data_IF_579569473112
#
_entry.id   IF_579569473112
#
_cell.length_a   1.000
_cell.length_b   1.000
_cell.length_c   1.000
_cell.angle_alpha   90.00
_cell.angle_beta   90.00
_cell.angle_gamma   90.00
#
_symmetry.space_group_name_H-M   'P 1'
#
loop_
_entity.id
_entity.type
_entity.pdbx_description
1 polymer ?
#
# COMPACT_ATOMS: atom_id res chain seq x y z
N UNK A 1 17.39 53.93 -56.69
CA UNK A 1 16.73 54.32 -55.61
C UNK A 1 16.40 52.90 -54.98
N UNK A 2 17.03 52.09 -53.74
CA UNK A 2 16.49 51.19 -53.19
C UNK A 2 15.92 51.30 -52.06
N UNK A 3 14.77 50.67 -51.92
CA UNK A 3 13.93 51.27 -50.52
C UNK A 3 14.66 50.75 -49.50
N UNK A 4 14.39 50.51 -48.17
CA UNK A 4 14.95 49.83 -47.03
C UNK A 4 14.00 49.47 -46.54
N UNK A 5 13.83 48.30 -46.40
CA UNK A 5 13.34 47.14 -45.69
C UNK A 5 12.80 47.20 -44.69
N UNK A 6 11.50 47.32 -43.35
CA UNK A 6 11.71 47.32 -42.11
C UNK A 6 11.75 46.12 -41.74
N UNK A 7 11.73 45.49 -40.73
CA UNK A 7 11.62 44.22 -39.91
C UNK A 7 9.99 44.59 -39.48
N UNK A 8 9.29 43.30 -39.93
CA UNK A 8 8.20 42.85 -39.41
C UNK A 8 7.93 42.80 -38.09
N UNK A 9 6.93 43.32 -37.42
CA UNK A 9 6.50 43.03 -35.81
C UNK A 9 7.05 42.25 -35.45
N UNK A 10 6.96 41.72 -34.07
CA UNK A 10 7.27 40.45 -33.54
C UNK A 10 6.43 39.82 -32.98
N UNK A 11 6.46 38.57 -33.15
CA UNK A 11 4.79 37.37 -33.34
C UNK A 11 5.00 37.67 -31.95
N UNK A 12 3.32 37.97 -31.54
CA UNK A 12 2.43 37.60 -30.28
C UNK A 12 2.94 36.59 -29.52
N UNK A 13 3.75 36.98 -28.59
CA UNK A 13 4.10 35.90 -27.35
C UNK A 13 2.89 34.88 -27.00
N UNK A 14 2.45 34.03 -27.73
CA UNK A 14 1.16 33.48 -27.54
C UNK A 14 1.36 33.05 -26.02
N UNK A 15 0.14 33.74 -24.79
CA UNK A 15 0.18 33.30 -23.76
C UNK A 15 0.02 32.20 -23.26
N UNK A 16 0.82 31.01 -22.76
CA UNK A 16 0.60 29.87 -22.66
C UNK A 16 -0.45 30.18 -21.15
N UNK A 17 -1.60 29.05 -21.45
CA UNK A 17 -2.20 29.40 -20.14
C UNK A 17 -2.19 28.58 -18.91
N UNK A 18 -2.51 29.10 -18.00
CA UNK A 18 -1.59 29.24 -16.53
C UNK A 18 -1.81 27.48 -16.48
N UNK A 19 -1.05 26.65 -15.73
CA UNK A 19 -1.29 25.24 -15.85
C UNK A 19 -2.41 25.24 -14.55
N UNK A 20 -3.24 24.51 -15.43
CA UNK A 20 -4.59 23.88 -14.81
C UNK A 20 -4.15 23.55 -13.11
N UNK A 21 -4.83 24.16 -12.20
CA UNK A 21 -4.85 23.87 -10.59
C UNK A 21 -5.19 22.02 -10.92
N UNK A 22 -4.57 21.24 -10.75
CA UNK A 22 -4.39 19.99 -10.80
C UNK A 22 -4.60 19.49 -8.91
N UNK A 23 -5.62 19.01 -9.06
CA UNK A 23 -6.22 18.83 -7.23
C UNK A 23 -4.83 18.04 -7.03
N UNK A 24 -4.47 18.81 -5.44
CA UNK A 24 -2.80 17.45 -5.19
C UNK A 24 -3.59 16.22 -4.48
N UNK A 25 -4.61 15.85 -4.66
CA UNK A 25 -4.94 14.79 -3.93
C UNK A 25 -6.13 13.77 -5.00
N UNK A 26 -5.63 13.70 -6.13
CA UNK A 26 -6.44 12.66 -6.88
C UNK A 26 -5.93 10.91 -6.54
N UNK A 27 -6.88 11.05 -5.17
CA UNK A 27 -6.37 9.30 -4.63
C UNK A 27 -7.66 8.13 -5.86
N UNK A 28 -6.61 7.23 -6.02
CA UNK A 28 -7.79 6.13 -6.80
C UNK A 28 -9.01 6.28 -6.22
N UNK A 29 -10.39 6.00 -6.52
CA UNK A 29 -11.74 5.91 -5.62
C UNK A 29 -11.29 4.51 -4.31
N UNK A 30 -11.16 3.44 -4.73
CA UNK A 30 -10.64 2.37 -4.33
C UNK A 30 -9.81 2.41 -3.16
N UNK A 31 -8.72 3.16 -2.74
CA UNK A 31 -7.94 3.84 -2.03
C UNK A 31 -8.89 4.45 -0.81
N UNK A 32 -9.27 5.35 -1.57
CA UNK A 32 -10.30 6.45 -0.85
C UNK A 32 -11.41 5.12 0.15
N UNK A 33 -11.90 4.34 -0.82
CA UNK A 33 -12.57 3.65 -0.20
C UNK A 33 -11.79 2.53 1.10
N UNK A 34 -11.02 1.87 0.81
CA UNK A 34 -9.76 1.68 2.11
C UNK A 34 -9.43 2.12 3.27
N UNK A 35 -9.19 4.08 2.95
CA UNK A 35 -9.06 4.46 3.96
C UNK A 35 -10.36 5.04 4.75
N UNK A 36 -11.33 5.19 4.08
CA UNK A 36 -12.88 5.28 4.57
C UNK A 36 -13.46 4.26 5.21
N UNK A 37 -13.09 3.12 4.77
CA UNK A 37 -13.65 1.70 5.56
C UNK A 37 -12.55 1.67 7.29
N UNK A 38 -11.55 2.01 7.00
CA UNK A 38 -10.48 1.83 8.05
C UNK A 38 -10.70 3.37 9.02
N UNK A 39 -10.76 4.37 8.42
CA UNK A 39 -11.49 5.53 9.26
C UNK A 39 -12.63 5.95 9.96
N UNK A 40 -13.38 4.64 9.12
CA UNK A 40 -15.07 4.66 9.83
C UNK A 40 -15.09 3.83 11.16
N UNK A 41 -14.27 2.63 11.17
CA UNK A 41 -14.03 1.61 11.94
C UNK A 41 -13.51 1.83 13.04
N UNK A 42 -12.15 2.71 12.89
CA UNK A 42 -11.26 3.57 14.12
C UNK A 42 -12.33 4.81 14.43
N UNK A 43 -13.30 5.32 13.88
CA UNK A 43 -14.17 6.10 14.53
C UNK A 43 -15.35 5.63 15.44
N UNK A 44 -15.70 4.42 14.98
CA UNK A 44 -16.62 3.96 15.58
C UNK A 44 -16.08 3.07 16.84
N UNK A 45 -14.69 2.46 16.94
CA UNK A 45 -14.56 2.00 18.55
C UNK A 45 -13.97 3.37 19.09
N UNK A 46 -13.35 4.54 18.48
CA UNK A 46 -12.96 5.79 19.44
C UNK A 46 -14.57 6.30 20.38
N UNK A 47 -15.50 5.89 19.69
CA UNK A 47 -16.73 7.20 19.87
C UNK A 47 -17.55 6.69 20.05
N UNK A 48 -17.74 5.34 19.58
CA UNK A 48 -19.28 5.29 19.46
C UNK A 48 -19.66 4.02 20.19
N UNK A 49 -18.71 2.93 20.31
CA UNK A 49 -18.86 1.88 21.01
C UNK A 49 -18.30 1.55 22.72
N UNK A 50 -19.27 1.37 23.55
CA UNK A 50 -18.17 1.35 25.15
C UNK A 50 -17.48 -0.25 25.08
N UNK A 51 -16.91 -0.22 26.09
CA UNK A 51 -15.95 -1.11 26.09
C UNK A 51 -16.02 -2.72 26.03
N UNK A 52 -17.33 -3.05 26.46
CA UNK A 52 -17.49 -4.20 25.86
C UNK A 52 -17.82 -4.69 24.05
N UNK A 53 -18.30 -3.52 23.64
CA UNK A 53 -18.44 -3.59 22.40
C UNK A 53 -17.38 -3.61 21.42
N UNK A 54 -16.33 -2.85 21.99
CA UNK A 54 -14.98 -2.35 21.64
C UNK A 54 -14.47 -4.70 21.69
N UNK A 55 -14.37 -4.50 23.16
CA UNK A 55 -13.91 -5.99 23.01
C UNK A 55 -14.37 -6.75 22.13
N UNK A 56 -15.87 -7.00 21.84
CA UNK A 56 -16.52 -7.77 21.07
C UNK A 56 -16.04 -8.00 19.28
N UNK A 57 -15.62 -6.56 19.00
CA UNK A 57 -15.50 -5.74 17.84
C UNK A 57 -13.99 -6.70 17.60
N UNK A 58 -12.93 -6.41 18.66
CA UNK A 58 -11.67 -6.84 18.53
C UNK A 58 -11.80 -8.29 18.69
N UNK A 59 -12.39 -8.91 18.90
CA UNK A 59 -12.49 -10.24 19.11
C UNK A 59 -12.81 -10.82 18.08
N UNK A 60 -14.05 -10.65 17.12
CA UNK A 60 -14.60 -10.57 15.96
C UNK A 60 -13.82 -10.36 14.91
N UNK A 61 -13.18 -9.30 15.02
CA UNK A 61 -12.77 -8.46 13.87
C UNK A 61 -11.34 -8.70 13.76
N UNK A 62 -10.26 -8.98 14.90
CA UNK A 62 -9.28 -9.54 14.86
C UNK A 62 -8.48 -10.63 14.71
N UNK A 63 -7.65 -10.57 14.13
CA UNK A 63 -6.72 -12.35 13.67
C UNK A 63 -5.71 -12.51 15.06
N UNK A 64 -6.04 -13.31 15.62
CA UNK A 64 -5.88 -14.29 16.48
C UNK A 64 -5.50 -15.54 16.19
N UNK A 65 -4.19 -15.68 16.65
CA UNK A 65 -3.59 -16.65 15.89
C UNK A 65 -3.85 -18.28 16.64
N UNK A 66 -4.27 -17.88 17.93
CA UNK A 66 -4.41 -19.62 19.08
C UNK A 66 -5.94 -19.99 18.15
N UNK A 67 -7.08 -18.98 17.38
CA UNK A 67 -7.82 -19.93 17.04
C UNK A 67 -7.99 -20.38 15.72
N UNK A 68 -6.64 -20.63 15.35
CA UNK A 68 -6.86 -21.36 14.05
C UNK A 68 -6.13 -22.83 14.62
N UNK A 69 -5.45 -22.76 15.56
CA UNK A 69 -5.22 -23.95 16.26
C UNK A 69 -5.70 -25.55 16.11
N UNK A 70 -7.01 -24.99 15.90
CA UNK A 70 -8.38 -26.08 16.26
C UNK A 70 -8.23 -26.55 17.85
N UNK A 71 -7.96 -26.06 18.84
CA UNK A 71 -8.07 -26.05 19.69
C UNK A 71 -9.03 -25.70 20.56
N UNK A 72 -9.86 -24.68 19.48
CA UNK A 72 -11.32 -23.81 20.14
C UNK A 72 -12.05 -24.47 19.13
N UNK A 73 -13.73 -24.18 19.48
CA UNK A 73 -14.54 -24.58 19.15
C UNK A 73 -14.87 -23.76 17.46
N UNK A 74 -16.19 -24.10 17.12
CA UNK A 74 -16.73 -23.47 15.97
C UNK A 74 -16.98 -21.87 16.01
N UNK A 75 -16.07 -20.96 15.43
CA UNK A 75 -17.02 -20.19 15.16
C UNK A 75 -16.79 -19.32 13.60
N UNK A 76 -17.88 -18.80 13.38
CA UNK A 76 -18.11 -18.15 12.16
C UNK A 76 -17.44 -17.34 11.57
N UNK A 77 -16.58 -16.45 13.06
CA UNK A 77 -15.68 -15.34 12.21
C UNK A 77 -14.43 -15.76 11.80
N UNK A 78 -13.74 -17.25 12.16
CA UNK A 78 -12.96 -17.94 11.36
C UNK A 78 -12.35 -17.41 9.62
N UNK A 79 -13.57 -17.00 9.33
CA UNK A 79 -13.49 -16.93 7.98
C UNK A 79 -13.29 -15.39 7.17
N UNK A 80 -13.79 -14.62 8.58
CA UNK A 80 -13.79 -13.09 8.47
C UNK A 80 -12.63 -12.54 8.89
N UNK A 81 -12.47 -13.15 10.18
CA UNK A 81 -10.73 -13.00 10.87
C UNK A 81 -9.71 -12.39 10.14
N UNK A 82 -9.33 -13.25 9.00
CA UNK A 82 -8.03 -13.18 7.70
C UNK A 82 -8.28 -11.85 7.28
N UNK A 83 -9.07 -11.33 6.86
CA UNK A 83 -9.56 -10.18 6.00
C UNK A 83 -9.61 -8.87 6.95
N UNK A 84 -10.99 -9.16 8.05
CA UNK A 84 -11.39 -7.71 8.76
C UNK A 84 -10.17 -7.35 9.31
N UNK A 85 -9.23 -8.11 9.71
CA UNK A 85 -8.15 -7.25 10.56
C UNK A 85 -7.38 -6.09 9.84
N UNK A 86 -7.37 -6.17 8.75
CA UNK A 86 -6.77 -5.57 8.16
C UNK A 86 -7.07 -3.69 7.90
N UNK A 87 -8.39 -3.69 8.69
CA UNK A 87 -9.54 -2.39 8.70
C UNK A 87 -9.09 -1.71 10.20
N UNK A 88 -8.66 -2.76 11.25
CA UNK A 88 -8.81 -2.47 12.76
C UNK A 88 -7.21 -1.79 12.97
N UNK A 89 -7.59 -0.27 14.04
CA UNK A 89 -6.37 -0.01 14.21
C UNK A 89 -6.45 0.56 16.01
N UNK A 90 -5.60 -0.19 16.41
CA UNK A 90 -5.00 -0.21 17.63
C UNK A 90 -4.48 1.42 18.18
N UNK A 91 -5.00 2.13 17.47
CA UNK A 91 -4.48 3.52 17.72
C UNK A 91 -4.35 4.81 16.92
N UNK A 92 -4.18 6.37 16.79
CA UNK A 92 -4.36 7.21 16.69
C UNK A 92 -3.14 7.33 15.37
N UNK A 93 -1.94 6.77 15.94
CA UNK A 93 -0.84 7.23 15.06
C UNK A 93 -0.75 5.79 14.47
N UNK A 94 -0.99 4.55 14.63
CA UNK A 94 -1.32 3.52 14.34
C UNK A 94 -2.05 3.80 12.70
N UNK A 95 -3.00 4.65 13.06
CA UNK A 95 -4.53 4.26 11.42
C UNK A 95 -3.56 5.67 10.97
N UNK A 96 -3.25 6.99 11.37
CA UNK A 96 -2.55 7.73 9.90
C UNK A 96 -1.46 7.31 9.52
N UNK A 97 -0.32 6.66 10.16
CA UNK A 97 1.01 6.44 9.51
C UNK A 97 -0.01 5.37 8.43
N UNK A 98 -0.59 4.31 8.36
CA UNK A 98 -1.05 3.32 7.28
C UNK A 98 -1.99 4.40 6.29
N UNK A 99 -2.65 4.63 6.47
CA UNK A 99 -3.00 5.46 5.74
C UNK A 99 -2.33 6.97 4.90
N UNK A 100 -1.32 7.28 5.24
CA UNK A 100 -0.02 7.80 4.66
C UNK A 100 0.28 7.05 3.59
N UNK A 101 0.80 5.74 4.14
CA UNK A 101 1.98 4.77 3.43
C UNK A 101 0.68 3.91 2.41
N UNK A 102 -0.25 3.72 2.69
CA UNK A 102 -1.60 3.42 2.01
C UNK A 102 -1.73 4.41 0.94
N UNK A 103 -2.18 5.56 0.95
CA UNK A 103 -2.04 6.67 -0.03
C UNK A 103 -0.37 6.55 -0.98
N UNK A 104 0.59 6.20 -0.10
CA UNK A 104 1.84 6.85 -0.61
C UNK A 104 2.26 5.44 -1.63
N UNK A 105 1.73 4.59 -1.48
CA UNK A 105 1.96 3.03 -2.44
C UNK A 105 1.05 2.57 -2.82
N UNK A 106 -0.73 2.90 -2.71
CA UNK A 106 -1.91 2.06 -2.74
C UNK A 106 -2.23 3.01 -4.30
N UNK A 107 -1.79 4.10 -3.83
CA UNK A 107 -2.54 4.88 -5.17
C UNK A 107 -1.62 4.63 -6.24
N UNK A 108 -0.61 4.77 -6.51
CA UNK A 108 0.55 4.32 -8.11
C UNK A 108 0.05 2.65 -8.04
N UNK A 109 0.30 2.20 -7.59
CA UNK A 109 -0.19 0.84 -7.64
C UNK A 109 -1.39 0.02 -7.98
N UNK A 110 -2.90 0.95 -7.52
CA UNK A 110 -3.98 1.22 -7.92
C UNK A 110 -4.61 1.69 -8.84
N UNK A 111 -4.09 2.42 -9.66
CA UNK A 111 -3.83 3.14 -10.71
C UNK A 111 -3.29 2.59 -12.16
N UNK A 112 -2.22 1.50 -11.42
CA UNK A 112 -1.68 0.35 -12.23
C UNK A 112 -2.31 -0.65 -12.66
N UNK A 113 -2.99 -1.12 -11.62
CA UNK A 113 -3.47 -2.66 -11.44
C UNK A 113 -5.24 -2.11 -12.09
N UNK A 114 -5.98 -1.08 -11.58
CA UNK A 114 -7.23 -1.06 -11.40
C UNK A 114 -7.97 -1.20 -10.29
N UNK A 115 -9.40 -0.89 -10.00
CA UNK A 115 -9.96 -0.98 -8.61
C UNK A 115 -10.08 -2.50 -8.33
N UNK A 116 -10.33 -3.38 -9.32
CA UNK A 116 -10.57 -4.77 -8.86
C UNK A 116 -9.38 -5.50 -8.55
N UNK A 117 -8.35 -5.72 -9.69
CA UNK A 117 -7.23 -5.95 -8.90
C UNK A 117 -6.55 -5.55 -7.75
N UNK A 118 -6.43 -3.97 -7.74
CA UNK A 118 -6.06 -3.82 -6.19
C UNK A 118 -6.61 -4.48 -5.02
N UNK A 119 -8.03 -4.83 -5.37
CA UNK A 119 -8.74 -5.31 -4.23
C UNK A 119 -8.58 -6.75 -3.74
N UNK A 120 -8.25 -7.34 -4.64
CA UNK A 120 -7.64 -8.43 -4.77
C UNK A 120 -6.18 -9.02 -4.27
N UNK A 121 -5.70 -7.90 -4.77
CA UNK A 121 -3.97 -7.86 -4.41
C UNK A 121 -3.90 -7.32 -3.00
N UNK A 122 -4.81 -6.48 -2.15
CA UNK A 122 -4.69 -6.07 -1.08
C UNK A 122 -5.28 -7.38 -0.06
N UNK A 123 -6.37 -7.88 -0.90
CA UNK A 123 -6.46 -9.58 -0.03
C UNK A 123 -5.67 -10.09 0.21
N UNK A 124 -5.25 -10.49 -0.89
CA UNK A 124 -3.98 -11.90 -1.45
C UNK A 124 -2.91 -11.72 -0.17
N UNK A 125 -1.78 -9.98 -0.18
CA UNK A 125 -1.03 -9.67 0.53
C UNK A 125 -1.55 -9.45 1.99
N UNK A 126 -2.33 -9.24 2.40
CA UNK A 126 -3.38 -9.23 3.82
C UNK A 126 -3.49 -10.66 4.54
N UNK A 127 -3.83 -11.71 3.24
CA UNK A 127 -3.43 -12.94 3.66
C UNK A 127 -2.52 -13.75 4.04
N UNK A 128 -1.61 -13.14 3.43
CA UNK A 128 -0.22 -13.79 3.07
C UNK A 128 0.74 -13.29 4.23
N UNK A 129 -0.09 -12.21 5.02
CA UNK A 129 0.60 -11.42 6.12
C UNK A 129 0.17 -12.58 7.37
N UNK A 130 -0.79 -12.82 7.62
CA UNK A 130 -1.90 -13.27 8.60
C UNK A 130 -1.30 -14.99 8.59
N UNK A 131 -0.95 -15.54 7.43
CA UNK A 131 -0.25 -17.13 7.27
C UNK A 131 0.95 -17.15 7.62
N UNK A 132 1.88 -15.85 7.83
CA UNK A 132 3.19 -15.92 7.78
C UNK A 132 3.11 -16.09 9.19
N UNK A 133 2.29 -14.68 9.74
CA UNK A 133 2.37 -14.62 10.97
C UNK A 133 1.74 -15.80 11.95
N UNK A 134 0.82 -16.55 11.82
CA UNK A 134 0.47 -17.68 12.25
C UNK A 134 1.58 -18.64 12.10
N UNK A 135 2.39 -18.88 10.93
CA UNK A 135 3.14 -20.10 11.08
C UNK A 135 4.32 -19.51 11.89
N UNK A 136 4.68 -18.24 12.27
CA UNK A 136 5.61 -18.15 13.25
C UNK A 136 4.79 -18.12 14.79
N UNK A 137 4.00 -17.71 14.77
CA UNK A 137 2.80 -17.80 16.33
C UNK A 137 1.88 -18.47 16.41
N UNK A 138 1.86 -19.77 15.90
CA UNK A 138 0.40 -20.36 16.03
C UNK A 138 -0.04 -20.24 17.20
N UNK A 139 0.74 -20.51 19.04
CA UNK A 139 -0.20 -20.61 20.18
C UNK A 139 -0.54 -18.72 20.37
N UNK A 140 -0.15 -17.95 19.44
CA UNK A 140 -0.02 -16.91 19.82
C UNK A 140 -1.50 -15.91 20.22
N UNK A 141 -1.65 -15.43 21.41
CA UNK A 141 -3.20 -14.57 22.33
C UNK A 141 -3.33 -13.70 21.50
N UNK A 142 -1.93 -12.57 20.82
CA UNK A 142 -2.52 -11.10 21.38
C UNK A 142 -2.74 -10.67 19.75
N UNK A 143 -4.26 -10.14 19.78
CA UNK A 143 -5.11 -9.52 18.56
C UNK A 143 -4.12 -8.88 17.36
N UNK A 144 -4.01 -9.57 16.24
CA UNK A 144 -3.43 -8.37 15.05
C UNK A 144 -4.51 -7.54 14.19
N UNK A 145 -3.90 -6.45 14.45
CA UNK A 145 -5.04 -5.25 13.58
C UNK A 145 -3.84 -4.50 12.97
N UNK A 146 -4.41 -3.96 11.85
CA UNK A 146 -3.97 -3.12 10.92
C UNK A 146 -3.78 -3.58 9.21
N UNK A 147 -3.68 -2.24 8.41
CA UNK A 147 -3.37 -2.35 7.21
C UNK A 147 -2.28 -2.47 6.87
N UNK A 148 -0.97 -3.26 7.62
CA UNK A 148 0.09 -2.52 7.56
C UNK A 148 0.74 -3.71 6.69
N UNK A 149 0.37 -4.69 6.52
CA UNK A 149 0.91 -6.07 6.18
C UNK A 149 0.57 -5.66 4.60
N UNK A 150 -0.21 -5.82 4.45
CA UNK A 150 -1.11 -5.68 3.05
C UNK A 150 -0.51 -4.40 2.47
N UNK A 151 0.11 -2.92 2.51
CA UNK A 151 0.33 -2.01 2.82
C UNK A 151 2.53 -2.69 2.12
N UNK A 152 2.79 -3.34 3.19
CA UNK A 152 3.85 -4.24 3.16
C UNK A 152 4.18 -4.50 1.39
N UNK A 153 2.82 -5.11 1.11
CA UNK A 153 2.61 -6.06 -0.21
C UNK A 153 2.85 -5.34 -1.57
N UNK A 154 2.32 -4.07 -0.89
CA UNK A 154 2.01 -2.23 -1.98
C UNK A 154 3.79 -2.13 -2.07
N UNK A 155 4.55 -2.10 -0.92
CA UNK A 155 5.95 -1.99 -1.11
C UNK A 155 6.50 -2.43 -1.64
N UNK A 156 6.68 -3.94 -1.54
CA UNK A 156 7.10 -5.19 -2.43
C UNK A 156 6.75 -5.22 -3.73
N UNK A 157 5.47 -4.97 -4.53
CA UNK A 157 5.18 -4.17 -5.45
C UNK A 157 6.03 -3.10 -6.13
N UNK A 158 6.00 -2.36 -4.98
CA UNK A 158 6.52 -0.77 -6.07
C UNK A 158 7.96 -1.00 -6.02
N UNK A 159 8.89 -1.89 -5.45
CA UNK A 159 9.94 -2.25 -5.18
C UNK A 159 10.52 -3.16 -6.73
N UNK A 160 9.20 -4.04 -7.63
CA UNK A 160 9.60 -4.57 -8.31
C UNK A 160 9.17 -3.85 -9.80
N UNK A 161 8.66 -2.18 -9.61
CA UNK A 161 8.60 -1.04 -10.44
C UNK A 161 9.76 -0.41 -10.66
N UNK A 162 10.79 -0.17 -9.37
CA UNK A 162 11.36 -0.20 -9.04
C UNK A 162 11.35 1.34 -8.78
N UNK A 163 10.45 1.79 -8.11
CA UNK A 163 9.63 2.72 -7.55
C UNK A 163 9.52 4.08 -8.93
N UNK A 164 9.46 3.87 -10.13
CA UNK A 164 8.85 4.37 -11.01
C UNK A 164 7.73 4.66 -11.49
N UNK A 165 7.45 5.95 -10.96
CA UNK A 165 6.51 6.58 -11.64
C UNK A 165 6.01 7.57 -12.25
N UNK A 166 4.69 7.37 -13.50
CA UNK A 166 4.23 7.90 -14.66
C UNK A 166 3.24 8.84 -14.33
N UNK A 167 3.26 9.83 -14.45
CA UNK A 167 2.06 11.11 -13.92
C UNK A 167 1.29 11.69 -15.55
N UNK A 168 1.79 11.23 -16.80
CA UNK A 168 1.39 11.93 -17.93
C UNK A 168 0.24 11.71 -17.73
N UNK A 169 -0.89 11.00 -17.52
CA UNK A 169 -2.41 11.13 -17.63
C UNK A 169 -3.23 12.13 -16.31
N UNK A 170 -2.40 12.48 -15.46
CA UNK A 170 -3.10 13.47 -14.49
C UNK A 170 -3.03 12.54 -13.34
N UNK A 171 -2.55 11.35 -13.21
CA UNK A 171 -2.86 10.41 -12.26
C UNK A 171 -1.45 9.69 -12.45
N UNK A 172 -0.53 10.23 -10.95
CA UNK A 172 0.49 9.01 -10.59
C UNK A 172 0.46 7.34 -10.36
N UNK A 173 0.80 6.82 -11.46
CA UNK A 173 0.82 4.96 -11.86
C UNK A 173 2.67 4.93 -11.90
N UNK A 174 2.48 3.33 -11.27
CA UNK A 174 3.87 2.82 -11.83
C UNK A 174 3.81 2.73 -12.95
N UNK A 175 5.49 2.89 -13.26
CA UNK A 175 5.96 2.80 -15.14
C UNK A 175 6.57 1.90 -15.08
N UNK A 176 6.23 1.30 -16.40
CA UNK A 176 6.99 0.35 -17.32
C UNK A 176 6.96 -1.21 -16.65
N UNK A 177 7.84 -1.48 -17.25
CA UNK A 177 7.61 -3.34 -17.18
C UNK A 177 8.20 -3.76 -15.54
N UNK A 178 7.17 -4.78 -15.07
CA UNK A 178 7.79 -5.34 -14.07
C UNK A 178 9.24 -6.04 -13.65
N UNK A 179 10.64 -5.25 -13.32
CA UNK A 179 11.77 -5.81 -13.04
C UNK A 179 11.90 -7.57 -12.97
N UNK A 180 13.27 -8.11 -13.29
CA UNK A 180 13.35 -9.37 -12.82
C UNK A 180 14.30 -9.07 -11.83
N UNK A 181 14.18 -9.95 -10.81
CA UNK A 181 14.38 -9.66 -8.86
C UNK A 181 16.29 -9.28 -9.23
N UNK A 182 16.52 -9.84 -10.04
CA UNK A 182 18.54 -9.86 -10.47
C UNK A 182 18.45 -8.27 -10.72
N UNK A 183 17.69 -7.70 -11.50
CA UNK A 183 18.01 -5.83 -11.58
C UNK A 183 17.44 -5.40 -10.14
N UNK A 184 16.29 -5.73 -10.05
CA UNK A 184 15.90 -5.00 -8.63
C UNK A 184 16.81 -4.89 -7.64
N UNK A 185 17.45 -6.47 -7.07
CA UNK A 185 18.85 -6.52 -6.67
C UNK A 185 19.96 -5.74 -7.06
N UNK A 186 20.16 -5.45 -8.34
CA UNK A 186 21.38 -4.15 -8.42
C UNK A 186 20.86 -3.04 -8.55
N UNK A 187 19.44 -2.19 -7.99
CA UNK A 187 19.38 -0.96 -8.06
C UNK A 187 19.76 -0.85 -6.55
N UNK A 188 20.78 0.46 -6.37
CA UNK A 188 21.19 0.93 -5.11
C UNK A 188 20.03 1.44 -4.62
N UNK A 189 18.55 2.26 -4.95
CA UNK A 189 17.80 2.91 -4.50
C UNK A 189 16.99 1.97 -3.73
N UNK A 190 16.51 1.03 -4.43
CA UNK A 190 15.82 -0.16 -4.04
C UNK A 190 16.56 -1.21 -2.81
N UNK A 191 17.86 -1.33 -3.19
CA UNK A 191 18.38 -2.24 -2.14
C UNK A 191 18.24 -1.40 -0.75
N UNK A 192 18.95 0.00 -0.98
CA UNK A 192 18.47 0.73 0.49
C UNK A 192 17.57 0.83 1.04
N UNK A 193 16.20 0.83 0.16
CA UNK A 193 15.13 1.12 0.95
C UNK A 193 14.47 -0.18 1.74
N UNK A 194 15.29 -1.31 0.83
CA UNK A 194 14.82 -2.98 1.02
C UNK A 194 15.43 -3.09 2.51
N UNK A 195 16.67 -2.33 2.78
CA UNK A 195 17.69 -2.94 4.24
C UNK A 195 17.00 -1.99 5.05
N UNK A 196 16.48 -0.59 5.16
CA UNK A 196 15.78 0.36 5.70
C UNK A 196 14.36 0.22 5.99
N UNK A 197 13.90 -0.35 5.00
CA UNK A 197 12.70 -0.99 5.61
C UNK A 197 12.37 -2.06 6.73
N UNK A 198 13.63 -3.19 6.31
CA UNK A 198 13.81 -4.34 7.49
C UNK A 198 14.00 -3.71 8.26
N UNK A 199 15.06 -3.02 8.62
CA UNK A 199 15.92 -2.74 9.90
C UNK A 199 14.68 -2.00 10.90
N UNK A 200 13.89 -0.95 9.91
CA UNK A 200 12.85 -0.30 10.67
C UNK A 200 12.01 -1.14 11.34
N UNK A 201 11.20 -1.75 10.61
CA UNK A 201 10.54 -3.64 11.06
C UNK A 201 10.68 -4.37 11.82
N UNK A 202 12.26 -4.51 12.05
CA UNK A 202 12.96 -4.90 13.34
C UNK A 202 13.16 -4.50 14.54
N UNK A 203 13.35 -3.16 14.25
CA UNK A 203 13.80 -2.22 15.49
C UNK A 203 12.44 -1.70 15.94
N UNK A 204 11.35 -2.04 15.27
CA UNK A 204 10.17 -1.94 16.19
C UNK A 204 9.07 -2.80 16.64
N UNK A 205 9.94 -3.98 16.21
CA UNK A 205 9.12 -4.90 16.41
C UNK A 205 10.07 -5.20 18.07
N UNK A 206 11.25 -5.27 18.17
CA UNK A 206 12.17 -5.39 18.82
C UNK A 206 11.64 -4.40 19.86
N UNK A 207 11.52 -3.03 20.17
CA UNK A 207 11.02 -2.08 20.60
C UNK A 207 9.50 -2.01 21.06
N UNK A 208 8.60 -3.28 20.49
CA UNK A 208 7.37 -3.55 21.26
C UNK A 208 7.64 -4.69 23.03
N UNK A 209 9.10 -4.80 22.87
CA UNK A 209 9.22 -5.77 24.42
C UNK A 209 10.20 -4.88 25.57
N UNK A 210 9.82 -3.19 25.09
CA UNK A 210 10.70 -2.93 26.34
C UNK A 210 9.35 -1.75 27.27
N UNK A 211 9.93 -2.02 28.21
CA UNK A 211 8.46 -1.50 29.28
C UNK A 211 8.00 0.01 29.36
N UNK A 212 6.64 -0.38 29.13
CA UNK A 212 6.23 0.92 29.06
C UNK A 212 5.23 1.31 27.62
N UNK A 213 5.73 0.26 26.39
CA UNK A 213 5.34 0.61 25.04
C UNK A 213 4.45 -0.48 24.90
N UNK A 214 3.35 0.20 24.95
CA UNK A 214 1.73 -1.02 25.08
C UNK A 214 1.62 -1.41 22.98
N UNK A 215 1.61 -2.43 22.83
CA UNK A 215 1.46 -2.72 20.97
C UNK A 215 2.71 -3.32 20.25
N UNK A 216 2.76 -4.42 20.23
CA UNK A 216 3.94 -4.94 19.12
C UNK A 216 3.69 -5.03 18.02
N UNK A 217 4.62 -4.20 17.36
CA UNK A 217 4.27 -4.43 15.95
C UNK A 217 4.68 -5.72 15.24
N UNK A 218 3.96 -6.82 14.46
CA UNK A 218 3.86 -7.90 14.14
C UNK A 218 4.70 -7.46 12.33
N UNK A 219 6.00 -7.57 12.84
CA UNK A 219 6.68 -7.45 11.57
C UNK A 219 7.11 -8.64 10.61
N UNK A 220 6.88 -9.55 11.33
CA UNK A 220 6.89 -11.14 10.50
C UNK A 220 5.57 -10.85 9.94
N UNK A 221 4.31 -10.10 10.21
CA UNK A 221 3.04 -9.71 9.14
C UNK A 221 3.40 -8.83 7.69
N UNK A 222 5.05 -8.16 8.18
CA UNK A 222 4.84 -7.04 7.44
C UNK A 222 5.45 -7.95 5.87
N UNK A 223 6.41 -8.94 6.90
CA UNK A 223 7.59 -9.70 5.87
C UNK A 223 6.23 -10.48 4.36
N UNK A 224 5.52 -11.25 5.42
CA UNK A 224 4.38 -12.45 4.56
C UNK A 224 3.42 -11.20 3.36
N UNK A 225 3.17 -9.98 3.69
CA UNK A 225 2.87 -8.80 2.86
C UNK A 225 4.09 -8.62 2.02
N UNK A 226 4.40 -8.25 2.69
CA UNK A 226 5.81 -7.86 1.45
C UNK A 226 6.43 -9.21 0.39
N UNK A 227 6.41 -9.75 0.63
CA UNK A 227 6.95 -11.11 -0.13
C UNK A 227 6.15 -11.78 -1.02
N UNK A 228 4.47 -11.87 -0.91
CA UNK A 228 3.05 -11.87 -1.48
C UNK A 228 3.52 -10.71 -2.19
N UNK A 229 3.30 -9.84 -2.33
CA UNK A 229 3.58 -8.36 -3.22
C UNK A 229 4.50 -8.91 -4.19
N UNK A 230 5.58 -8.58 -3.48
CA UNK A 230 7.10 -8.95 -4.27
C UNK A 230 7.06 -9.70 -5.61
N UNK A 231 6.91 -11.15 -5.50
CA UNK A 231 6.65 -11.92 -5.74
C UNK A 231 5.19 -12.29 -6.91
N UNK A 232 4.27 -11.88 -6.01
CA UNK A 232 3.22 -12.25 -6.52
C UNK A 232 2.50 -11.11 -7.60
N UNK A 233 2.87 -10.07 -7.86
CA UNK A 233 2.43 -8.89 -8.53
C UNK A 233 2.39 -9.14 -10.04
N UNK A 234 3.46 -9.92 -10.71
CA UNK A 234 3.14 -10.41 -11.90
C UNK A 234 1.45 -10.77 -12.27
N UNK A 235 0.67 -11.34 -11.48
CA UNK A 235 -0.25 -12.16 -11.72
C UNK A 235 -1.52 -10.97 -11.86
N UNK A 236 -1.12 -9.74 -10.85
CA UNK A 236 -2.11 -8.38 -10.89
C UNK A 236 -1.79 -7.76 -12.16
N UNK A 237 -0.39 -7.54 -12.39
CA UNK A 237 -0.33 -6.17 -13.61
C UNK A 237 -1.04 -6.13 -15.03
N UNK A 238 -1.18 -5.45 -15.32
CA UNK A 238 -2.15 -5.39 -16.59
C UNK A 238 -0.96 -5.43 -18.18
N UNK A 239 0.21 -5.57 -17.78
CA UNK A 239 1.18 -5.20 -18.75
C UNK A 239 0.95 -3.79 -18.84
N UNK A 240 2.24 -3.14 -19.52
CA UNK A 240 2.59 -2.29 -19.94
C UNK A 240 2.82 -1.96 -20.91
N UNK A 241 1.96 -0.83 -21.34
CA UNK A 241 2.28 -0.52 -23.26
C UNK A 241 2.76 0.97 -23.42
N UNK A 242 4.11 1.19 -24.01
CA UNK A 242 4.57 2.21 -24.19
C UNK A 242 3.86 3.31 -24.70
N UNK A 243 4.56 4.59 -24.66
CA UNK A 243 3.46 5.58 -25.31
C UNK A 243 3.98 5.00 -26.50
N UNK A 244 2.73 5.85 -27.28
CA UNK A 244 3.18 5.40 -28.84
C UNK A 244 4.22 6.24 -29.39
N UNK A 245 4.84 7.43 -29.05
CA UNK A 245 5.52 8.33 -29.31
C UNK A 245 6.68 7.52 -29.16
N UNK A 246 6.97 6.64 -28.20
CA UNK A 246 8.33 5.85 -28.11
C UNK A 246 8.28 4.41 -28.98
N UNK A 247 7.74 4.61 -29.89
CA UNK A 247 7.39 3.57 -30.79
C UNK A 247 7.56 4.31 -32.62
N UNK A 248 7.11 5.22 -32.93
CA UNK A 248 7.28 5.92 -33.95
C UNK A 248 8.83 6.42 -34.24
N UNK A 249 9.61 6.79 -33.29
CA UNK A 249 11.29 6.83 -33.33
C UNK A 249 11.44 5.78 -33.81
N UNK A 250 11.61 4.24 -33.70
CA UNK A 250 11.70 3.34 -34.21
C UNK A 250 11.65 2.57 -35.61
N UNK A 251 10.77 3.49 -36.34
CA UNK A 251 10.85 3.22 -37.79
C UNK A 251 11.10 4.30 -38.80
#
# INVERSE_FOLDING_TARGET
>A
MSEPQYPSEPETAETMPPPAREPVFNLPPIVMAVIGICAIVYLLQQYVLNDAQQMTLLYDGAFIPVLYTGQYGFDWFLFTRPFTYAFMHGGFAHIAINMVWLAAFGSPLANRLGALRFALFFAVTGLASVALFWAMHPYGEAPLVGASGAISGMMGAAARFGFRTDRSAGKAGFAGPVLPVAIVLRSRGVVIFLAMWMIINLATGLLGFAPGIDGQIAWEAHIGGFLAGFFGLRRFDRGWQAPDWETSDRT
#
